data_IF_043381278441
#
_entry.id   IF_043381278441
#
_cell.length_a   1.000
_cell.length_b   1.000
_cell.length_c   1.000
_cell.angle_alpha   90.00
_cell.angle_beta   90.00
_cell.angle_gamma   90.00
#
_symmetry.space_group_name_H-M   'P 1'
#
loop_
_entity.id
_entity.type
_entity.pdbx_description
1 polymer ?
#
# COMPACT_ATOMS: atom_id res chain seq x y z
N UNK A 1 -15.05 -4.78 -3.05
CA UNK A 1 -15.19 -5.22 -4.84
C UNK A 1 -15.17 -3.65 -5.33
N UNK A 2 -16.01 -2.60 -5.61
CA UNK A 2 -15.46 -1.63 -6.79
C UNK A 2 -14.17 -1.19 -6.10
N UNK A 3 -13.80 -1.14 -5.07
CA UNK A 3 -12.75 -0.52 -4.74
C UNK A 3 -11.47 -1.11 -5.12
N UNK A 4 -11.54 -2.66 -5.08
CA UNK A 4 -10.42 -3.15 -5.48
C UNK A 4 -10.24 -3.90 -6.72
N UNK A 5 -10.90 -3.57 -7.55
CA UNK A 5 -11.32 -3.10 -9.12
C UNK A 5 -10.41 -1.89 -9.24
N UNK A 6 -11.03 -0.60 -9.33
CA UNK A 6 -9.86 0.48 -9.45
C UNK A 6 -8.59 0.44 -9.28
N UNK A 7 -8.25 0.30 -8.00
CA UNK A 7 -7.01 -0.40 -7.10
C UNK A 7 -6.32 -1.05 -8.15
N UNK A 8 -6.49 -1.99 -8.68
CA UNK A 8 -6.14 -2.93 -9.54
C UNK A 8 -5.78 -2.27 -10.81
N UNK A 9 -6.74 -1.65 -11.24
CA UNK A 9 -6.72 -1.17 -12.39
C UNK A 9 -5.86 0.14 -12.76
N UNK A 10 -5.86 0.69 -12.06
CA UNK A 10 -4.76 2.07 -11.71
C UNK A 10 -3.57 1.47 -11.71
N UNK A 11 -2.95 0.31 -10.56
CA UNK A 11 -1.71 -0.01 -10.24
C UNK A 11 -1.66 -0.61 -11.99
N UNK A 12 -2.30 -1.87 -12.57
CA UNK A 12 -1.73 -2.31 -13.78
C UNK A 12 -1.52 -1.50 -14.84
N UNK A 13 -2.39 0.20 -14.80
CA UNK A 13 -1.58 1.12 -15.57
C UNK A 13 -0.80 1.68 -14.82
N UNK A 14 -0.78 2.58 -14.19
CA UNK A 14 0.01 3.43 -13.36
C UNK A 14 1.50 2.87 -13.34
N UNK A 15 1.62 1.77 -12.53
CA UNK A 15 2.85 0.93 -12.08
C UNK A 15 3.57 0.61 -13.24
N UNK A 16 3.34 0.39 -14.54
CA UNK A 16 3.38 -0.42 -15.54
C UNK A 16 4.16 0.72 -16.04
N UNK A 17 3.65 2.13 -16.56
CA UNK A 17 4.16 3.31 -16.86
C UNK A 17 4.98 3.83 -16.24
N UNK A 18 5.27 3.71 -14.53
CA UNK A 18 6.19 4.24 -13.89
C UNK A 18 7.59 3.31 -13.70
N UNK A 19 7.39 1.97 -13.69
CA UNK A 19 7.87 1.22 -13.81
C UNK A 19 8.47 0.69 -12.00
N UNK A 20 7.05 0.81 -10.97
CA UNK A 20 6.73 0.69 -10.05
C UNK A 20 6.75 -0.95 -9.83
N UNK A 21 6.73 -1.82 -8.86
CA UNK A 21 6.40 -3.36 -8.80
C UNK A 21 5.11 -3.47 -8.02
N UNK A 22 4.63 -4.03 -8.62
CA UNK A 22 3.37 -4.61 -8.27
C UNK A 22 2.93 -4.86 -7.32
N UNK A 23 2.08 -4.60 -6.34
CA UNK A 23 1.43 -5.05 -5.13
C UNK A 23 1.16 -6.29 -5.31
N UNK A 24 1.15 -7.15 -4.75
CA UNK A 24 0.32 -8.50 -4.94
C UNK A 24 -0.67 -8.94 -3.64
N UNK A 25 -1.98 -8.26 -4.32
CA UNK A 25 -2.97 -8.74 -3.33
C UNK A 25 -3.36 -10.21 -2.91
N UNK A 26 -2.70 -10.62 -3.10
CA UNK A 26 -3.28 -11.87 -2.29
C UNK A 26 -2.11 -12.19 -1.00
N UNK A 27 -1.04 -11.41 -0.92
CA UNK A 27 -0.06 -10.90 0.38
C UNK A 27 -0.86 -10.44 1.46
N UNK A 28 -2.61 -9.48 1.03
CA UNK A 28 -3.32 -8.72 1.80
C UNK A 28 -4.31 -9.62 2.12
N UNK A 29 -4.97 -10.68 1.39
CA UNK A 29 -6.22 -11.45 1.59
C UNK A 29 -5.84 -12.57 2.72
N UNK A 30 -6.07 -12.72 3.68
CA UNK A 30 -5.54 -13.82 4.41
C UNK A 30 -7.22 -14.44 4.82
N UNK A 31 -7.91 -15.38 4.16
CA UNK A 31 -8.95 -16.08 4.49
C UNK A 31 -9.13 -17.23 5.12
N UNK A 32 -8.18 -17.51 6.14
CA UNK A 32 -7.34 -18.27 6.76
C UNK A 32 -8.83 -18.88 7.99
N UNK A 33 -9.34 -18.03 8.65
CA UNK A 33 -10.58 -18.11 9.63
C UNK A 33 -11.98 -19.04 8.95
N UNK A 34 -12.16 -19.27 7.24
CA UNK A 34 -12.70 -20.48 7.07
C UNK A 34 -12.76 -21.72 7.39
N UNK A 35 -11.37 -22.09 8.53
CA UNK A 35 -11.22 -23.61 9.48
C UNK A 35 -12.19 -23.42 10.32
N UNK A 36 -12.60 -22.34 11.30
CA UNK A 36 -13.33 -21.91 12.45
C UNK A 36 -14.78 -22.90 12.16
N UNK A 37 -14.81 -24.47 13.04
CA UNK A 37 -15.96 -25.07 12.66
C UNK A 37 -17.29 -24.75 13.43
N UNK A 38 -16.92 -24.07 14.49
CA UNK A 38 -17.86 -23.84 15.51
C UNK A 38 -18.53 -22.54 15.41
N UNK A 39 -18.48 -22.01 14.23
CA UNK A 39 -19.22 -20.27 13.89
C UNK A 39 -20.32 -21.09 13.31
N UNK A 40 -21.76 -20.18 13.19
CA UNK A 40 -22.44 -20.32 12.79
C UNK A 40 -22.49 -19.99 10.73
N UNK A 41 -23.23 -20.15 9.93
CA UNK A 41 -23.00 -19.59 8.71
C UNK A 41 -23.13 -18.14 8.57
N UNK A 42 -24.02 -17.92 9.25
CA UNK A 42 -24.06 -15.89 9.21
C UNK A 42 -22.40 -15.38 9.92
N UNK A 43 -22.44 -16.13 10.80
CA UNK A 43 -21.08 -15.47 11.33
C UNK A 43 -19.85 -15.79 10.77
N UNK A 44 -19.45 -16.59 9.74
CA UNK A 44 -18.54 -17.20 8.77
C UNK A 44 -18.47 -15.83 7.91
N UNK A 45 -19.77 -15.74 7.28
CA UNK A 45 -20.48 -14.49 6.00
C UNK A 45 -19.96 -13.29 6.55
N UNK A 46 -19.78 -13.02 7.70
CA UNK A 46 -19.56 -11.53 8.39
C UNK A 46 -17.94 -12.00 8.56
N UNK A 47 -17.27 -12.98 9.01
CA UNK A 47 -15.89 -12.93 9.28
C UNK A 47 -14.89 -13.05 7.88
N UNK A 48 -16.08 -13.34 6.62
CA UNK A 48 -15.39 -13.45 5.37
C UNK A 48 -15.61 -11.57 4.79
N UNK A 49 -16.57 -11.22 5.01
CA UNK A 49 -16.52 -9.80 5.00
C UNK A 49 -15.58 -8.99 5.35
N UNK A 50 -15.07 -9.26 6.81
CA UNK A 50 -14.54 -8.53 7.66
C UNK A 50 -12.74 -8.30 6.90
N UNK A 51 -12.35 -9.87 6.80
CA UNK A 51 -11.00 -10.19 6.29
C UNK A 51 -11.24 -9.54 5.02
N UNK A 52 -12.25 -9.64 4.20
CA UNK A 52 -11.95 -9.52 2.69
C UNK A 52 -11.91 -7.95 3.00
N UNK A 53 -13.09 -6.83 3.63
CA UNK A 53 -12.76 -5.23 3.76
C UNK A 53 -11.39 -4.71 3.95
N UNK A 54 -10.56 -4.92 5.20
CA UNK A 54 -9.51 -5.18 6.11
C UNK A 54 -8.78 -5.43 4.94
N UNK A 55 -8.18 -6.70 4.54
CA UNK A 55 -7.56 -6.55 3.23
C UNK A 55 -7.18 -5.84 2.33
N UNK A 56 -8.37 -5.86 1.63
CA UNK A 56 -8.94 -4.79 0.45
C UNK A 56 -8.31 -2.76 0.82
N UNK A 57 -8.72 -2.66 1.91
CA UNK A 57 -8.26 -1.69 2.31
C UNK A 57 -6.87 -1.47 3.16
N UNK A 58 -6.55 -2.73 3.27
CA UNK A 58 -4.59 -2.19 3.52
C UNK A 58 -4.24 -2.41 2.39
N UNK A 59 -4.39 -3.54 0.99
CA UNK A 59 -3.92 -3.26 0.06
C UNK A 59 -3.82 -2.27 -0.87
N UNK A 60 -5.13 -1.45 -0.94
CA UNK A 60 -5.45 -0.09 -1.19
C UNK A 60 -4.21 1.20 -0.93
N UNK A 61 -4.06 0.55 0.43
CA UNK A 61 -3.40 1.85 1.70
C UNK A 61 -1.86 1.34 0.77
N UNK A 62 -1.63 0.05 0.68
CA UNK A 62 -0.61 0.36 0.45
C UNK A 62 -0.22 1.04 -1.56
N UNK A 63 -0.85 0.49 -2.12
CA UNK A 63 -0.54 0.78 -3.45
C UNK A 63 -0.58 2.32 -3.67
N UNK A 64 -1.88 3.02 -2.77
CA UNK A 64 -1.39 4.84 -2.13
C UNK A 64 -0.35 5.00 -2.09
N UNK A 65 0.55 4.37 -1.04
CA UNK A 65 1.97 4.66 -0.21
C UNK A 65 3.17 4.51 -1.20
N UNK A 66 3.01 3.39 -2.17
CA UNK A 66 4.13 3.25 -3.05
C UNK A 66 3.63 4.47 -4.17
N UNK A 67 2.61 4.81 -4.27
CA UNK A 67 1.83 6.06 -5.39
C UNK A 67 2.74 7.31 -4.64
N UNK A 68 2.97 7.47 -3.43
CA UNK A 68 3.05 8.61 -2.82
C UNK A 68 4.84 8.73 -2.48
N UNK A 69 5.46 7.63 -2.51
CA UNK A 69 7.03 7.98 -2.58
C UNK A 69 7.29 7.85 -3.89
N UNK A 70 6.51 7.36 -4.97
CA UNK A 70 6.82 7.95 -6.13
C UNK A 70 7.14 9.25 -6.64
N UNK A 71 5.80 9.84 -6.39
CA UNK A 71 5.27 11.34 -6.88
C UNK A 71 5.54 12.31 -5.59
N UNK A 72 5.78 12.35 -4.29
CA UNK A 72 5.58 13.09 -3.47
C UNK A 72 6.53 12.36 -2.03
N UNK A 73 7.56 11.75 -1.89
CA UNK A 73 8.00 11.47 -0.97
C UNK A 73 8.59 12.17 0.06
N UNK A 74 7.59 13.58 0.51
CA UNK A 74 7.93 14.56 1.73
C UNK A 74 6.68 14.05 2.88
N UNK A 75 7.26 14.34 4.11
CA UNK A 75 6.81 14.25 5.54
C UNK A 75 5.63 15.38 5.41
N UNK A 76 4.67 15.11 6.11
CA UNK A 76 3.64 16.39 5.76
C UNK A 76 3.88 16.64 7.42
N UNK A 77 3.91 18.09 7.41
CA UNK A 77 4.45 19.43 8.72
C UNK A 77 2.81 18.45 9.72
N UNK A 78 1.93 17.53 9.57
CA UNK A 78 0.89 17.10 10.40
C UNK A 78 1.19 15.50 10.67
N UNK A 79 0.88 14.89 11.87
CA UNK A 79 0.96 13.53 11.65
C UNK A 79 0.06 13.00 11.70
N UNK A 80 -0.55 12.60 10.15
CA UNK A 80 -1.53 12.14 9.67
C UNK A 80 -1.52 10.43 10.12
N UNK A 81 -2.36 9.91 10.97
CA UNK A 81 -2.25 8.53 10.51
C UNK A 81 -2.60 7.85 9.43
N UNK A 82 -1.12 7.08 8.97
CA UNK A 82 -0.74 6.47 7.85
C UNK A 82 -1.14 5.16 7.62
N UNK A 83 -1.19 4.09 7.11
CA UNK A 83 -1.38 2.72 6.89
C UNK A 83 -0.01 2.67 5.81
N UNK A 84 0.53 3.12 6.03
CA UNK A 84 1.73 2.52 4.80
C UNK A 84 3.40 2.56 5.84
N UNK A 85 3.98 1.36 5.44
CA UNK A 85 5.37 1.93 6.62
C UNK A 85 6.23 2.64 6.02
N UNK A 86 6.03 3.14 4.79
CA UNK A 86 7.04 3.85 3.95
C UNK A 86 7.22 4.95 4.27
N UNK A 87 6.51 5.88 5.13
CA UNK A 87 6.77 7.07 5.86
C UNK A 87 8.12 7.57 6.24
N UNK A 88 8.33 6.36 7.35
CA UNK A 88 9.79 7.11 7.70
C UNK A 88 11.05 7.00 6.72
N UNK A 89 10.74 6.57 5.38
CA UNK A 89 12.04 6.91 4.40
C UNK A 89 11.18 8.32 3.54
N UNK A 90 10.51 8.90 3.70
CA UNK A 90 10.38 9.99 3.30
C UNK A 90 11.34 11.19 3.72
N UNK A 91 11.63 12.09 2.53
CA UNK A 91 12.07 13.49 2.86
C UNK A 91 11.43 14.18 3.72
N UNK A 92 12.47 14.45 4.67
CA UNK A 92 12.07 15.88 6.05
C UNK A 92 11.34 17.42 5.38
N UNK A 93 10.52 17.46 5.96
CA UNK A 93 9.27 19.12 5.25
C UNK A 93 10.61 20.13 5.51
N UNK A 94 11.29 20.02 6.08
CA UNK A 94 12.15 21.22 6.08
C UNK A 94 13.43 21.27 5.12
N UNK A 95 13.68 20.02 4.32
CA UNK A 95 15.06 19.95 3.55
C UNK A 95 14.98 20.46 1.97
N UNK A 96 13.91 21.72 1.74
CA UNK A 96 13.68 21.71 0.24
C UNK A 96 14.59 22.08 -0.62
N UNK A 97 16.06 22.28 -0.20
CA UNK A 97 17.33 22.86 -0.82
C UNK A 97 18.03 21.24 -1.93
N UNK A 98 17.83 20.57 -1.02
CA UNK A 98 18.30 18.79 -1.24
C UNK A 98 17.02 17.82 -1.84
N UNK A 99 15.78 18.71 -1.69
CA UNK A 99 14.67 17.51 -2.16
C UNK A 99 14.63 17.13 -3.97
N UNK A 100 15.27 17.79 -5.30
CA UNK A 100 15.38 17.46 -6.34
C UNK A 100 16.59 16.05 -6.54
N UNK A 101 17.85 15.96 -5.62
CA UNK A 101 18.47 15.13 -5.47
C UNK A 101 17.97 13.82 -5.04
N UNK A 102 17.16 14.21 -3.76
CA UNK A 102 16.71 12.99 -2.26
C UNK A 102 15.44 12.08 -3.42
N UNK A 103 14.33 13.17 -3.69
CA UNK A 103 13.22 12.96 -5.25
C UNK A 103 13.79 11.36 -6.04
N UNK A 104 14.82 12.36 -6.74
CA UNK A 104 15.33 11.47 -7.73
C UNK A 104 15.67 10.06 -7.21
N UNK A 105 16.96 10.08 -6.03
CA UNK A 105 16.89 8.74 -5.44
C UNK A 105 16.34 8.22 -4.89
N UNK A 106 14.58 8.37 -4.46
CA UNK A 106 13.41 8.03 -3.64
C UNK A 106 12.93 7.22 -4.77
N UNK A 107 12.79 7.50 -6.35
CA UNK A 107 12.28 7.48 -7.60
C UNK A 107 12.69 6.07 -8.03
N UNK A 108 14.25 5.97 -7.44
CA UNK A 108 14.51 4.90 -8.29
C UNK A 108 14.29 4.16 -7.33
N UNK A 109 14.87 3.98 -5.84
CA UNK A 109 14.84 2.91 -4.53
C UNK A 109 13.10 2.22 -4.85
N UNK A 110 12.12 3.40 -4.92
CA UNK A 110 10.99 2.63 -5.12
C UNK A 110 10.56 1.80 -6.27
N UNK A 111 11.49 2.30 -7.58
CA UNK A 111 11.48 1.20 -8.32
C UNK A 111 12.36 -0.02 -8.28
N UNK A 112 13.18 0.12 -7.66
CA UNK A 112 14.35 -1.63 -7.35
C UNK A 112 13.54 -1.98 -6.03
N UNK A 113 12.93 -1.67 -5.24
CA UNK A 113 12.26 -2.80 -4.40
C UNK A 113 11.39 -3.37 -4.47
N UNK A 114 11.24 -4.27 -4.47
CA UNK A 114 10.31 -5.63 -4.78
C UNK A 114 9.30 -5.44 -3.59
N UNK A 115 7.80 -6.47 -3.64
CA UNK A 115 6.90 -6.04 -3.39
C UNK A 115 6.49 -6.39 -1.91
N UNK A 116 7.76 -5.96 -0.78
CA UNK A 116 8.16 -5.65 0.71
C UNK A 116 9.03 -4.35 0.97
N UNK A 117 8.80 -3.02 0.05
CA UNK A 117 9.27 -2.08 0.70
C UNK A 117 9.10 -1.81 2.17
N UNK A 118 8.19 -1.70 2.96
CA UNK A 118 7.49 -0.89 3.83
C UNK A 118 7.43 -2.56 5.08
N UNK A 119 8.20 -3.64 4.95
CA UNK A 119 8.01 -4.39 6.18
C UNK A 119 9.27 -3.93 7.14
N UNK A 120 8.75 -3.71 7.68
CA UNK A 120 9.76 -3.35 9.66
C UNK A 120 8.25 -2.54 10.06
#
# INVERSE_FOLDING_TARGET
MFLDLFVSAYQAVCFGVYKIPKVKRRDYLSLDRKKLAHLNWVQKFNCLYCDYANGILAYASEVAGRTEWYWCPIKHPSHAKRAHGHYDQFIEYSDGEAFAKKHRQQRQACRACESDCGGL
#
